data_IF_944454415465
#
_entry.id   IF_944454415465
#
_cell.length_a   1.000
_cell.length_b   1.000
_cell.length_c   1.000
_cell.angle_alpha   90.00
_cell.angle_beta   90.00
_cell.angle_gamma   90.00
#
_symmetry.space_group_name_H-M   'P 1'
#
loop_
_entity.id
_entity.type
_entity.pdbx_description
1 polymer ?
#
# COMPACT_ATOMS: atom_id res chain seq x y z
N UNK A 1 16.93 -21.25 10.35
CA UNK A 1 16.81 -20.48 11.24
C UNK A 1 14.94 -20.10 11.28
N UNK A 2 14.42 -20.46 11.82
CA UNK A 2 12.90 -19.69 11.99
C UNK A 2 12.68 -18.78 12.32
N UNK A 3 12.39 -17.67 13.17
CA UNK A 3 12.40 -16.50 14.06
C UNK A 3 10.70 -16.70 14.06
N UNK A 4 10.14 -17.11 15.13
CA UNK A 4 8.73 -16.96 15.28
C UNK A 4 8.08 -15.80 15.03
N UNK A 5 6.94 -15.49 14.38
CA UNK A 5 6.34 -14.23 14.13
C UNK A 5 4.87 -14.02 14.98
N UNK A 6 5.51 -13.30 15.97
CA UNK A 6 4.06 -13.31 16.79
C UNK A 6 3.35 -11.73 16.34
N UNK A 7 2.32 -11.98 16.12
CA UNK A 7 1.03 -10.45 15.69
C UNK A 7 0.54 -9.97 16.94
N UNK A 8 1.25 -8.76 16.79
CA UNK A 8 -0.05 -7.84 17.61
C UNK A 8 -1.93 -7.68 17.01
N UNK A 9 -2.64 -8.30 16.82
CA UNK A 9 -3.77 -8.08 15.58
C UNK A 9 -3.70 -6.71 15.54
N UNK A 10 -4.95 -5.95 16.78
CA UNK A 10 -5.05 -4.83 17.56
C UNK A 10 -4.27 -3.37 16.32
N UNK A 11 -2.48 -3.75 16.85
CA UNK A 11 -2.25 -2.75 16.23
C UNK A 11 -1.62 -2.66 14.84
N UNK A 12 -1.60 -4.01 14.05
CA UNK A 12 -1.08 -4.65 12.39
C UNK A 12 -2.57 -4.23 12.11
N UNK A 13 -3.46 -4.18 12.75
CA UNK A 13 -5.03 -3.82 12.20
C UNK A 13 -5.17 -2.39 12.02
N UNK A 14 -4.82 -1.54 12.74
CA UNK A 14 -4.71 0.16 12.75
C UNK A 14 -3.39 0.16 11.75
N UNK A 15 -2.46 -0.21 12.28
CA UNK A 15 -1.37 0.15 10.97
C UNK A 15 -1.82 -0.08 9.54
N UNK A 16 -2.27 -1.14 9.31
CA UNK A 16 -3.09 -1.68 7.79
C UNK A 16 -4.02 -0.49 7.15
N UNK A 17 -5.11 -0.08 8.40
CA UNK A 17 -5.84 0.95 8.31
C UNK A 17 -5.68 2.18 7.79
N UNK A 18 -4.30 2.66 8.71
CA UNK A 18 -3.68 4.17 8.06
C UNK A 18 -3.19 4.06 7.16
N UNK A 19 -2.30 2.85 6.68
CA UNK A 19 -1.68 2.83 5.76
C UNK A 19 -2.51 3.06 4.10
N UNK A 20 -3.72 2.57 4.48
CA UNK A 20 -5.03 2.67 3.47
C UNK A 20 -5.30 3.73 3.18
N UNK A 21 -5.57 4.65 4.14
CA UNK A 21 -6.13 6.06 4.28
C UNK A 21 -5.42 6.99 4.03
N UNK A 22 -4.10 6.82 4.01
CA UNK A 22 -2.90 7.39 3.47
C UNK A 22 -2.46 7.87 1.91
N UNK A 23 -2.62 6.04 1.84
CA UNK A 23 -2.22 5.78 0.18
C UNK A 23 -3.53 6.26 -0.55
N UNK A 24 -4.98 6.13 -0.33
CA UNK A 24 -6.45 6.67 -0.59
C UNK A 24 -5.88 8.45 -0.62
N UNK A 25 -5.70 8.83 0.59
CA UNK A 25 -5.54 10.22 0.11
C UNK A 25 -4.20 10.93 -0.64
N UNK A 26 -3.36 9.99 -1.36
CA UNK A 26 -2.24 10.27 -2.00
C UNK A 26 -2.95 10.47 -3.39
N UNK A 27 -2.84 12.43 -3.31
CA UNK A 27 -2.60 13.09 -5.19
C UNK A 27 -1.30 12.54 -5.53
N UNK A 28 -1.22 11.68 -6.74
CA UNK A 28 0.23 11.90 -7.44
C UNK A 28 0.13 12.24 -9.23
N UNK A 29 -0.70 13.38 -9.13
CA UNK A 29 -0.89 14.40 -10.49
C UNK A 29 0.24 15.16 -10.23
N UNK A 30 0.63 15.28 -11.66
CA UNK A 30 1.46 16.51 -11.30
C UNK A 30 1.09 17.48 -12.41
N UNK A 31 2.04 18.62 -12.48
CA UNK A 31 1.46 19.83 -13.62
C UNK A 31 1.55 19.35 -14.90
N UNK A 32 0.81 18.83 -16.21
CA UNK A 32 1.08 19.10 -17.48
C UNK A 32 0.73 20.34 -18.21
N UNK A 33 1.43 20.21 -19.23
CA UNK A 33 1.23 21.47 -20.12
C UNK A 33 2.04 22.36 -19.06
N UNK A 34 3.16 22.54 -18.80
CA UNK A 34 3.63 23.84 -18.20
C UNK A 34 3.73 24.56 -19.77
N UNK A 35 3.86 25.33 -19.67
CA UNK A 35 4.46 26.82 -20.42
C UNK A 35 3.14 27.01 -21.56
N UNK A 36 2.37 26.35 -21.29
CA UNK A 36 0.91 26.84 -22.68
C UNK A 36 1.17 26.92 -23.94
N UNK A 37 1.55 27.88 -24.65
CA UNK A 37 2.09 27.81 -26.13
C UNK A 37 3.73 28.09 -25.97
N UNK A 38 4.25 27.86 -25.19
CA UNK A 38 5.59 27.98 -25.29
C UNK A 38 6.58 26.53 -25.55
N UNK A 39 6.55 26.72 -26.90
CA UNK A 39 7.67 25.26 -27.41
C UNK A 39 9.26 25.40 -27.14
N UNK A 40 9.65 26.06 -26.35
CA UNK A 40 11.11 26.04 -25.42
C UNK A 40 11.15 24.15 -25.22
N UNK A 41 12.26 23.30 -26.06
CA UNK A 41 12.54 22.13 -25.92
C UNK A 41 13.32 22.15 -24.31
N UNK A 42 13.32 23.06 -23.42
CA UNK A 42 13.76 22.66 -22.03
C UNK A 42 11.74 22.81 -20.99
N UNK A 43 11.02 23.37 -22.12
CA UNK A 43 9.41 23.35 -21.69
C UNK A 43 8.38 21.81 -21.59
N UNK A 44 9.28 21.15 -22.64
CA UNK A 44 8.90 19.72 -23.59
C UNK A 44 9.63 18.80 -22.80
N UNK A 45 10.76 19.12 -21.97
CA UNK A 45 11.67 17.69 -21.33
C UNK A 45 11.17 17.97 -19.61
N UNK A 46 10.84 19.03 -19.11
CA UNK A 46 9.87 19.15 -18.18
C UNK A 46 8.49 18.85 -18.06
N UNK A 47 7.53 18.51 -19.02
CA UNK A 47 5.98 18.18 -19.22
C UNK A 47 6.50 16.36 -19.62
N UNK A 48 7.99 15.94 -20.30
CA UNK A 48 7.80 14.52 -20.31
C UNK A 48 8.48 14.24 -18.74
N UNK A 49 9.32 15.11 -18.11
CA UNK A 49 9.91 14.29 -16.68
C UNK A 49 8.38 14.20 -16.19
N UNK A 50 7.47 15.43 -15.74
CA UNK A 50 6.46 15.64 -14.68
C UNK A 50 5.80 14.13 -15.43
N UNK A 51 5.24 13.68 -16.43
CA UNK A 51 4.59 12.51 -16.99
C UNK A 51 5.01 11.32 -16.29
N UNK A 52 6.11 10.96 -16.42
CA UNK A 52 6.92 10.08 -15.94
C UNK A 52 7.10 10.02 -14.24
N UNK A 53 7.40 11.33 -13.67
CA UNK A 53 7.14 10.95 -12.42
C UNK A 53 5.72 10.69 -12.14
N UNK A 54 4.70 11.38 -12.70
CA UNK A 54 3.01 10.55 -12.39
C UNK A 54 3.20 8.94 -12.48
N UNK A 55 3.30 8.79 -13.55
CA UNK A 55 3.45 7.49 -13.80
C UNK A 55 3.75 6.55 -12.69
N UNK A 56 5.58 7.06 -12.66
CA UNK A 56 6.14 6.10 -10.99
C UNK A 56 5.59 6.31 -9.95
N UNK A 57 4.78 7.38 -9.51
CA UNK A 57 3.80 7.64 -8.24
C UNK A 57 2.93 7.08 -8.32
N UNK A 58 1.88 6.98 -9.36
CA UNK A 58 0.57 5.96 -9.25
C UNK A 58 0.57 4.46 -9.63
N UNK A 59 2.52 3.57 -10.29
CA UNK A 59 2.62 2.49 -10.17
C UNK A 59 3.05 2.07 -8.67
N UNK A 60 3.65 3.27 -7.81
CA UNK A 60 4.04 3.18 -6.59
C UNK A 60 3.05 3.00 -5.75
N UNK A 61 2.08 3.49 -5.44
CA UNK A 61 0.59 3.73 -5.04
C UNK A 61 -0.04 2.52 -5.12
N UNK A 62 -0.44 1.90 -6.41
CA UNK A 62 -0.93 0.89 -6.41
C UNK A 62 -0.30 -0.25 -5.92
N UNK A 63 1.54 -0.65 -6.10
CA UNK A 63 1.87 -1.59 -5.22
C UNK A 63 1.81 -1.51 -3.78
N UNK A 64 1.58 -0.30 -3.07
CA UNK A 64 1.50 -0.18 -1.86
C UNK A 64 -0.23 -0.31 -1.64
N UNK A 65 -1.08 -0.47 -2.59
CA UNK A 65 -2.29 -1.31 -2.07
C UNK A 65 -2.44 -2.62 -2.09
N UNK A 66 -1.73 -3.31 -3.27
CA UNK A 66 -2.00 -4.63 -3.17
C UNK A 66 -0.86 -5.01 -2.01
N UNK A 67 0.35 -4.56 -1.73
CA UNK A 67 0.99 -5.16 -0.19
C UNK A 67 0.04 -5.08 0.41
N UNK A 68 -0.69 -3.76 0.87
CA UNK A 68 -1.57 -3.59 2.24
C UNK A 68 -3.12 -4.79 2.31
N UNK A 69 -3.18 -5.18 0.97
CA UNK A 69 -4.88 -5.91 0.87
C UNK A 69 -3.99 -7.66 0.98
N UNK A 70 -2.71 -7.89 0.50
CA UNK A 70 -2.10 -8.81 0.78
C UNK A 70 -1.42 -9.45 2.23
N UNK A 71 -1.42 -8.71 2.74
CA UNK A 71 -0.53 -8.25 4.29
C UNK A 71 -2.15 -8.63 5.25
N UNK A 72 -3.13 -7.33 4.90
CA UNK A 72 -4.43 -7.89 5.73
C UNK A 72 -5.29 -9.53 6.05
N UNK A 73 -4.72 -9.58 4.79
CA UNK A 73 -5.04 -10.96 4.06
C UNK A 73 -4.26 -12.18 4.82
N UNK A 74 -3.38 -11.96 5.08
CA UNK A 74 -2.08 -13.24 6.07
C UNK A 74 -2.40 -12.36 7.54
N UNK A 75 -2.46 -11.54 7.79
CA UNK A 75 -3.04 -11.16 9.26
C UNK A 75 -4.43 -12.03 9.62
N UNK A 76 -5.30 -11.39 9.00
CA UNK A 76 -6.90 -12.61 8.96
C UNK A 76 -6.58 -14.03 9.24
N UNK A 77 -5.67 -14.52 7.97
CA UNK A 77 -5.74 -15.97 7.95
C UNK A 77 -5.20 -16.38 9.18
N UNK A 78 -4.01 -15.77 9.75
CA UNK A 78 -3.40 -15.98 11.10
C UNK A 78 -4.21 -15.68 11.95
N UNK A 79 -5.01 -14.51 12.26
CA UNK A 79 -6.02 -14.67 13.62
C UNK A 79 -7.37 -15.98 13.09
N UNK A 80 -7.78 -16.73 12.32
CA UNK A 80 -8.70 -17.44 12.29
C UNK A 80 -7.78 -19.23 12.31
N UNK A 81 -6.69 -19.06 12.12
CA UNK A 81 -6.18 -20.23 12.02
C UNK A 81 -5.37 -20.33 13.79
N UNK A 82 -5.22 -18.94 14.59
CA UNK A 82 -5.14 -18.95 15.88
C UNK A 82 -6.30 -19.46 16.93
N UNK A 83 -7.51 -18.48 16.59
CA UNK A 83 -8.94 -19.04 16.98
C UNK A 83 -9.62 -20.70 16.59
N UNK A 84 -8.98 -20.88 15.30
CA UNK A 84 -9.73 -22.72 15.45
C UNK A 84 -8.84 -23.70 16.11
N UNK A 85 -7.52 -23.33 16.62
CA UNK A 85 -6.65 -24.15 16.65
C UNK A 85 -7.13 -23.70 18.55
N UNK A 86 -7.40 -22.77 18.94
CA UNK A 86 -7.81 -22.57 20.42
C UNK A 86 -8.96 -23.07 20.56
N UNK A 87 -10.05 -23.19 19.72
CA UNK A 87 -11.22 -23.94 19.87
C UNK A 87 -11.21 -25.40 19.92
N UNK A 88 -10.02 -26.07 19.10
CA UNK A 88 -9.83 -27.38 19.13
C UNK A 88 -9.01 -27.88 20.78
N UNK A 89 -8.24 -26.93 20.70
CA UNK A 89 -7.71 -27.20 21.92
C UNK A 89 -8.76 -27.37 23.55
N UNK A 90 -9.55 -26.04 23.32
CA UNK A 90 -10.57 -26.25 24.83
C UNK A 90 -11.43 -27.02 24.58
N UNK A 91 -11.83 -27.75 23.06
CA UNK A 91 -12.99 -29.14 23.10
C UNK A 91 -12.15 -30.63 23.36
N UNK A 92 -10.98 -30.85 23.35
CA UNK A 92 -10.23 -31.94 23.46
C UNK A 92 -9.97 -32.03 24.94
N UNK A 93 -10.40 -31.15 25.89
CA UNK A 93 -10.03 -30.89 27.33
C UNK A 93 -11.31 -31.53 28.00
#
# INVERSE_FOLDING_TARGET
MHTEIKIQYNETERALSKLRQTIDAWNTAYPMQIGGANELEVINKLNELNEQCQKMLEGYQQLLMENQAATQLSVEGMEETDRTLSSTMTLSR
#
